data_IF_163327048490
#
_entry.id   IF_163327048490
#
_cell.length_a   1.000
_cell.length_b   1.000
_cell.length_c   1.000
_cell.angle_alpha   90.00
_cell.angle_beta   90.00
_cell.angle_gamma   90.00
#
_symmetry.space_group_name_H-M   'P 1'
#
loop_
_entity.id
_entity.type
_entity.pdbx_description
1 polymer ?
#
# COMPACT_ATOMS: atom_id res chain seq x y z
N UNK A 1 -35.74 20.17 88.61
CA UNK A 1 -34.57 20.73 89.56
C UNK A 1 -33.15 20.60 88.40
N UNK A 2 -32.29 21.46 88.46
CA UNK A 2 -31.12 21.80 87.64
C UNK A 2 -31.08 21.72 86.07
N UNK A 3 -31.33 22.82 85.65
CA UNK A 3 -30.32 23.93 85.09
C UNK A 3 -28.99 23.00 84.59
N UNK A 4 -28.06 23.22 83.33
CA UNK A 4 -26.98 24.07 83.14
C UNK A 4 -26.71 23.51 81.34
N UNK A 5 -26.95 24.16 80.54
CA UNK A 5 -25.74 25.33 80.60
C UNK A 5 -25.09 25.31 78.86
N UNK A 6 -25.29 26.09 78.56
CA UNK A 6 -24.98 26.19 76.72
C UNK A 6 -23.53 26.30 76.48
N UNK A 7 -23.33 26.11 75.63
CA UNK A 7 -21.90 26.77 74.99
C UNK A 7 -22.58 26.43 73.13
N UNK A 8 -22.72 27.82 72.80
CA UNK A 8 -22.70 27.43 70.53
C UNK A 8 -21.37 27.91 70.15
N UNK A 9 -20.70 26.94 70.22
CA UNK A 9 -19.42 26.79 69.16
C UNK A 9 -19.71 27.22 67.33
N UNK A 10 -19.62 28.47 66.72
CA UNK A 10 -19.83 28.82 65.41
C UNK A 10 -18.85 28.48 64.86
N UNK A 11 -19.13 26.99 63.96
CA UNK A 11 -17.85 27.33 63.11
C UNK A 11 -18.33 27.73 61.89
N UNK A 12 -16.93 28.52 61.55
CA UNK A 12 -16.77 29.53 60.21
C UNK A 12 -16.34 28.50 58.80
N UNK A 13 -17.47 27.89 57.91
CA UNK A 13 -16.82 27.31 56.75
C UNK A 13 -16.05 28.10 56.03
N UNK A 14 -15.02 28.55 55.99
CA UNK A 14 -14.53 29.16 54.70
C UNK A 14 -14.64 28.17 53.68
N UNK A 15 -15.08 28.89 52.61
CA UNK A 15 -15.47 28.32 51.23
C UNK A 15 -14.44 28.57 50.07
N UNK A 16 -13.26 27.68 49.99
CA UNK A 16 -12.63 27.56 48.95
C UNK A 16 -13.14 27.80 47.89
N UNK A 17 -13.07 28.73 47.06
CA UNK A 17 -13.66 28.99 45.44
C UNK A 17 -12.58 28.71 45.07
N UNK A 18 -12.33 27.26 44.61
CA UNK A 18 -11.33 26.21 43.24
C UNK A 18 -11.84 27.25 42.20
N UNK A 19 -10.90 28.42 41.63
CA UNK A 19 -11.11 29.01 40.21
C UNK A 19 -10.53 27.71 39.55
N UNK A 20 -11.74 27.71 38.75
CA UNK A 20 -11.16 26.29 37.59
C UNK A 20 -10.85 27.44 36.54
N UNK A 21 -9.23 27.22 36.43
CA UNK A 21 -8.56 27.87 34.79
C UNK A 21 -8.93 27.59 34.05
N UNK A 22 -9.36 28.04 32.78
CA UNK A 22 -9.86 27.53 31.80
C UNK A 22 -8.14 26.87 31.00
N UNK A 23 -8.17 25.36 30.70
CA UNK A 23 -7.05 24.60 30.22
C UNK A 23 -7.31 25.26 28.83
N UNK A 24 -6.52 26.48 28.66
CA UNK A 24 -6.49 26.66 27.39
C UNK A 24 -6.54 25.74 26.16
N UNK A 25 -6.82 25.12 25.65
CA UNK A 25 -6.91 24.43 23.91
C UNK A 25 -5.85 24.58 23.50
N UNK A 26 -4.33 23.41 23.78
CA UNK A 26 -3.70 23.51 22.82
C UNK A 26 -4.26 23.59 21.29
N UNK A 27 -4.01 24.78 20.82
CA UNK A 27 -3.82 24.82 19.35
C UNK A 27 -3.12 23.88 18.72
N UNK A 28 -3.48 22.45 18.45
CA UNK A 28 -2.64 21.97 17.90
C UNK A 28 -1.41 22.10 16.21
N UNK A 29 -0.61 22.69 16.61
CA UNK A 29 0.25 23.72 15.21
C UNK A 29 -0.27 22.71 13.83
N UNK A 30 -0.59 24.24 13.43
CA UNK A 30 -1.16 23.85 11.74
C UNK A 30 0.39 23.46 11.08
N UNK A 31 0.26 22.54 11.12
CA UNK A 31 1.86 21.65 10.65
C UNK A 31 1.54 22.50 9.05
N UNK A 32 2.40 23.65 8.69
CA UNK A 32 2.38 24.38 7.44
C UNK A 32 2.70 22.97 6.04
N UNK A 33 3.01 23.41 4.98
CA UNK A 33 3.35 22.61 4.11
C UNK A 33 4.98 22.05 4.26
N UNK A 34 4.74 20.21 4.53
CA UNK A 34 6.13 19.69 4.57
C UNK A 34 6.47 18.80 3.18
N UNK A 35 7.27 18.56 3.46
CA UNK A 35 8.59 18.00 2.10
C UNK A 35 8.00 16.42 2.15
N UNK A 36 7.04 15.98 0.58
CA UNK A 36 6.34 14.54 0.76
C UNK A 36 6.89 13.95 -0.07
N UNK A 37 7.62 12.63 0.18
CA UNK A 37 8.40 11.99 -1.37
C UNK A 37 7.88 11.12 -1.71
N UNK A 38 7.26 10.56 -2.65
CA UNK A 38 6.43 9.70 -3.45
C UNK A 38 7.10 9.01 -4.55
N UNK A 39 6.51 7.43 -4.89
CA UNK A 39 6.82 6.46 -5.87
C UNK A 39 5.66 7.01 -7.06
N UNK A 40 6.78 7.38 -8.30
CA UNK A 40 6.02 7.15 -9.90
C UNK A 40 6.62 6.27 -10.22
N UNK A 41 5.64 5.54 -11.01
CA UNK A 41 6.25 4.32 -12.91
C UNK A 41 6.07 4.94 -14.04
N UNK A 42 6.53 5.46 -14.76
CA UNK A 42 6.22 5.62 -15.91
C UNK A 42 5.92 4.32 -17.44
N UNK A 43 4.64 4.28 -18.14
CA UNK A 43 4.94 3.45 -18.34
C UNK A 43 4.57 4.18 -20.53
N UNK A 44 5.76 3.69 -21.23
CA UNK A 44 6.05 4.53 -22.39
C UNK A 44 6.51 3.02 -22.99
N UNK A 45 6.39 2.85 -24.59
CA UNK A 45 6.78 1.94 -25.60
C UNK A 45 8.06 2.22 -25.99
N UNK A 46 8.68 2.77 -25.84
CA UNK A 46 10.18 2.81 -25.25
C UNK A 46 10.84 3.32 -23.63
N UNK A 47 11.77 2.87 -22.96
CA UNK A 47 12.29 3.71 -22.31
C UNK A 47 12.94 5.19 -23.13
N UNK A 48 11.99 6.24 -22.46
CA UNK A 48 12.06 7.69 -22.17
C UNK A 48 12.02 8.41 -20.90
N UNK A 49 13.35 8.83 -20.74
CA UNK A 49 13.59 9.65 -19.59
C UNK A 49 12.02 10.83 -18.94
N UNK A 50 11.96 10.84 -17.84
CA UNK A 50 11.03 11.81 -17.70
C UNK A 50 11.51 13.37 -17.48
N UNK A 51 10.95 14.34 -17.86
CA UNK A 51 11.33 15.61 -17.73
C UNK A 51 10.31 16.22 -16.58
N UNK A 52 11.07 16.66 -15.87
CA UNK A 52 10.45 16.90 -14.68
C UNK A 52 9.61 18.31 -15.09
N UNK A 53 10.15 19.25 -16.33
CA UNK A 53 9.27 20.18 -16.43
C UNK A 53 7.90 20.29 -17.22
N UNK A 54 7.52 18.93 -17.27
CA UNK A 54 6.72 18.17 -17.98
C UNK A 54 5.57 17.84 -17.10
N UNK A 55 6.27 17.65 -15.55
CA UNK A 55 5.17 17.01 -14.58
C UNK A 55 4.44 18.24 -14.11
N UNK A 56 3.01 17.78 -13.67
CA UNK A 56 2.13 18.63 -13.21
C UNK A 56 1.78 17.68 -11.77
N UNK A 57 2.34 18.40 -10.48
CA UNK A 57 1.50 18.10 -9.50
C UNK A 57 0.48 18.92 -8.81
N UNK A 58 -0.46 17.65 -8.53
CA UNK A 58 -1.68 18.67 -7.46
C UNK A 58 -1.92 17.88 -6.53
N UNK A 59 -1.42 18.84 -5.20
CA UNK A 59 -2.45 18.73 -3.76
C UNK A 59 -3.87 18.67 -3.43
N UNK A 60 -4.56 18.05 -2.87
CA UNK A 60 -5.96 18.21 -2.36
C UNK A 60 -6.63 19.28 -3.94
N UNK A 61 -6.71 19.04 -5.11
CA UNK A 61 -6.78 19.91 -6.28
C UNK A 61 -6.39 21.57 -6.37
N UNK A 62 -4.74 21.37 -5.41
CA UNK A 62 -4.14 22.52 -5.48
C UNK A 62 -2.61 22.46 -6.74
N UNK A 63 -2.10 23.08 -7.71
CA UNK A 63 -0.55 22.67 -8.07
C UNK A 63 -0.16 23.18 -6.98
N UNK A 64 0.82 21.81 -6.86
CA UNK A 64 2.35 22.36 -6.38
C UNK A 64 3.55 22.57 -7.43
N UNK A 65 4.67 22.45 -6.36
CA UNK A 65 6.06 22.49 -7.65
C UNK A 65 6.51 21.20 -7.02
N UNK A 66 6.44 20.79 -8.01
CA UNK A 66 8.01 19.83 -8.26
C UNK A 66 9.05 20.10 -7.52
N UNK A 67 9.99 19.64 -6.45
CA UNK A 67 11.19 20.06 -5.97
C UNK A 67 12.24 19.47 -6.27
N UNK A 68 11.87 17.97 -6.88
CA UNK A 68 12.37 16.81 -7.49
C UNK A 68 12.12 16.26 -7.72
N UNK A 69 12.59 15.29 -8.89
CA UNK A 69 12.51 14.06 -9.61
C UNK A 69 13.46 13.18 -9.63
N UNK A 70 13.82 12.26 -8.84
CA UNK A 70 15.24 11.46 -9.16
C UNK A 70 14.61 9.78 -9.29
N UNK A 71 15.20 9.52 -10.27
CA UNK A 71 15.03 7.73 -11.19
C UNK A 71 15.29 6.96 -9.47
N UNK A 72 14.69 6.27 -9.55
CA UNK A 72 14.55 4.91 -8.09
C UNK A 72 15.93 4.01 -8.79
N UNK A 73 16.96 4.01 -8.25
CA UNK A 73 18.00 3.05 -8.55
C UNK A 73 17.42 1.36 -8.02
N UNK A 74 16.95 0.34 -9.22
CA UNK A 74 16.80 -0.61 -9.15
C UNK A 74 17.26 -1.77 -8.09
N UNK A 75 18.46 -1.16 -7.68
CA UNK A 75 19.55 -1.61 -6.41
C UNK A 75 18.83 -1.85 -4.91
N UNK A 76 18.53 -0.91 -4.87
CA UNK A 76 17.91 -0.03 -3.34
C UNK A 76 16.46 -0.28 -3.10
N UNK A 77 15.83 -1.00 -4.27
CA UNK A 77 14.56 -1.23 -4.28
C UNK A 77 14.24 -2.13 -3.27
N UNK A 78 12.85 -2.13 -2.84
CA UNK A 78 12.64 -3.66 -1.78
C UNK A 78 10.91 -4.13 -2.67
N UNK A 79 11.46 -5.19 -3.25
CA UNK A 79 10.19 -5.75 -3.87
C UNK A 79 9.53 -7.18 -3.16
N UNK A 80 8.46 -7.04 -2.38
CA UNK A 80 7.86 -7.76 -1.83
C UNK A 80 6.37 -8.94 -2.75
N UNK A 81 7.05 -10.07 -3.03
CA UNK A 81 5.86 -10.96 -3.59
C UNK A 81 5.33 -11.91 -2.59
N UNK A 82 3.80 -11.56 -2.93
CA UNK A 82 3.08 -12.41 -1.83
C UNK A 82 1.98 -12.68 -2.70
N UNK A 83 1.79 -14.22 -2.50
CA UNK A 83 1.38 -15.18 -3.19
C UNK A 83 0.07 -15.59 -2.01
N UNK A 84 -0.90 -15.48 -2.98
CA UNK A 84 -2.23 -16.29 -2.22
C UNK A 84 -2.09 -17.59 -1.98
N UNK A 85 -1.99 -18.42 -0.64
CA UNK A 85 -1.70 -19.62 -0.32
C UNK A 85 -2.72 -20.42 -0.68
N UNK A 86 -4.43 -19.78 -0.84
CA UNK A 86 -5.35 -20.41 -1.54
C UNK A 86 -5.29 -20.65 -2.97
N UNK A 87 -4.40 -20.43 -3.49
CA UNK A 87 -4.39 -20.67 -5.12
C UNK A 87 -3.87 -22.32 -5.13
N UNK A 88 -4.68 -22.70 -6.47
CA UNK A 88 -4.12 -24.55 -6.17
C UNK A 88 -3.11 -24.88 -6.93
N UNK A 89 -2.94 -26.19 -6.79
CA UNK A 89 -1.81 -26.86 -6.79
C UNK A 89 -1.12 -26.51 -8.31
N UNK A 90 -2.45 -26.04 -9.32
CA UNK A 90 -1.84 -25.87 -10.80
C UNK A 90 -0.94 -24.82 -10.79
N UNK A 91 -1.01 -23.91 -9.58
CA UNK A 91 -0.10 -22.92 -9.88
C UNK A 91 1.19 -23.21 -9.74
N UNK A 92 1.88 -24.10 -9.39
CA UNK A 92 3.14 -24.76 -9.37
C UNK A 92 3.71 -24.89 -10.52
N UNK A 93 3.17 -25.07 -11.87
CA UNK A 93 3.58 -24.23 -13.52
C UNK A 93 4.14 -23.27 -13.36
N UNK A 94 3.67 -21.75 -12.55
CA UNK A 94 4.31 -20.64 -12.76
C UNK A 94 5.56 -20.39 -11.87
N UNK A 95 6.17 -21.50 -11.31
CA UNK A 95 6.72 -21.28 -10.05
C UNK A 95 8.60 -21.15 -10.56
N UNK A 96 8.64 -21.90 -11.75
CA UNK A 96 9.73 -21.40 -12.22
C UNK A 96 10.32 -20.11 -13.04
N UNK A 97 9.34 -19.67 -13.66
CA UNK A 97 9.33 -18.08 -13.67
C UNK A 97 9.19 -16.83 -12.53
N UNK A 98 8.31 -17.69 -11.52
CA UNK A 98 8.76 -16.83 -10.28
C UNK A 98 10.38 -16.91 -9.78
N UNK A 99 10.66 -18.01 -9.95
CA UNK A 99 12.52 -17.80 -9.53
C UNK A 99 13.44 -17.53 -10.89
N UNK A 100 13.05 -17.67 -11.38
CA UNK A 100 13.45 -16.49 -13.15
C UNK A 100 13.58 -15.52 -12.81
N UNK A 101 12.68 -14.66 -12.59
CA UNK A 101 11.83 -13.14 -12.20
C UNK A 101 13.06 -12.55 -10.76
N UNK A 102 12.88 -12.96 -9.95
CA UNK A 102 13.50 -13.17 -8.32
C UNK A 102 15.15 -12.80 -8.61
N UNK A 103 15.57 -14.08 -9.46
CA UNK A 103 17.07 -14.18 -9.94
C UNK A 103 17.90 -12.97 -10.92
N UNK A 104 16.83 -12.53 -11.85
CA UNK A 104 17.15 -11.88 -12.72
C UNK A 104 16.77 -10.04 -12.50
N UNK A 105 16.78 -9.90 -10.82
CA UNK A 105 16.48 -8.62 -10.50
C UNK A 105 17.65 -8.07 -10.15
N UNK A 106 18.16 -6.67 -10.33
CA UNK A 106 19.38 -6.39 -9.97
C UNK A 106 20.35 -6.54 -9.16
N UNK A 107 21.17 -6.54 -8.77
CA UNK A 107 22.30 -6.86 -7.53
C UNK A 107 21.69 -6.01 -6.62
N UNK A 108 21.76 -6.10 -5.23
CA UNK A 108 20.85 -4.99 -4.39
C UNK A 108 19.60 -5.03 -3.60
N UNK A 109 18.72 -5.36 -4.87
CA UNK A 109 17.47 -5.24 -4.96
C UNK A 109 17.10 -6.20 -4.00
N UNK A 110 16.66 -5.43 -2.78
CA UNK A 110 15.95 -6.41 -1.62
C UNK A 110 14.99 -7.05 -1.26
N UNK A 111 14.77 -8.45 -1.81
CA UNK A 111 13.54 -9.55 -2.01
C UNK A 111 12.71 -10.50 -1.00
N UNK A 112 11.37 -10.14 -0.73
CA UNK A 112 11.10 -10.91 0.08
C UNK A 112 9.77 -11.70 -0.68
N UNK A 113 9.64 -12.86 -0.31
CA UNK A 113 8.12 -13.47 -0.81
C UNK A 113 7.48 -14.39 0.43
N UNK A 114 6.49 -14.22 0.49
CA UNK A 114 5.51 -14.23 1.53
C UNK A 114 4.27 -14.90 0.93
N UNK A 115 3.36 -15.78 1.83
CA UNK A 115 2.20 -16.20 1.48
C UNK A 115 1.13 -15.41 2.08
N UNK A 116 -0.06 -15.59 1.68
CA UNK A 116 -1.32 -14.52 2.17
C UNK A 116 -1.79 -15.74 2.88
N UNK A 117 -1.96 -15.29 4.04
CA UNK A 117 -2.50 -16.90 5.12
C UNK A 117 -3.47 -16.00 6.22
N UNK A 118 -4.71 -16.46 6.55
CA UNK A 118 -5.14 -16.12 7.65
C UNK A 118 -5.09 -14.37 7.80
N UNK A 119 -5.45 -13.79 6.88
CA UNK A 119 -5.40 -12.33 7.38
C UNK A 119 -4.26 -11.51 7.35
N UNK A 120 -3.10 -12.32 7.02
CA UNK A 120 -1.21 -12.10 7.05
C UNK A 120 -0.60 -12.63 6.06
N UNK A 121 0.44 -12.17 6.36
CA UNK A 121 1.51 -13.02 5.20
C UNK A 121 2.52 -13.35 6.04
N UNK A 122 2.77 -15.09 5.54
CA UNK A 122 3.59 -15.97 6.41
C UNK A 122 5.53 -15.87 5.31
N UNK A 123 6.41 -15.15 5.59
CA UNK A 123 7.49 -15.68 4.80
C UNK A 123 8.39 -16.63 5.27
N UNK A 124 9.40 -16.94 4.24
CA UNK A 124 10.08 -18.32 5.06
C UNK A 124 11.53 -17.25 5.64
N UNK A 125 11.73 -15.85 4.96
CA UNK A 125 12.72 -15.17 5.77
C UNK A 125 12.43 -13.79 5.42
N UNK A 126 13.13 -12.89 6.19
CA UNK A 126 12.57 -11.51 5.78
C UNK A 126 13.08 -10.87 4.26
N UNK A 127 13.18 -9.80 3.60
CA UNK A 127 14.22 -9.39 2.68
C UNK A 127 15.54 -9.48 3.17
N UNK A 128 15.74 -9.98 1.48
CA UNK A 128 17.35 -10.25 1.53
C UNK A 128 17.55 -9.97 0.18
N UNK A 129 18.93 -9.44 -0.59
CA UNK A 129 19.98 -9.57 -1.52
C UNK A 129 20.38 -10.73 -2.18
N UNK A 130 20.26 -12.00 -1.50
CA UNK A 130 20.30 -13.21 -1.52
C UNK A 130 19.52 -13.86 -2.73
N UNK A 131 19.70 -13.38 -3.62
CA UNK A 131 17.96 -13.64 -4.85
C UNK A 131 18.06 -15.19 -5.03
N UNK A 132 19.14 -15.81 -5.09
CA UNK A 132 19.32 -17.55 -5.24
C UNK A 132 18.55 -18.27 -3.64
N UNK A 133 19.06 -17.94 -2.57
CA UNK A 133 18.17 -18.02 -1.39
C UNK A 133 16.71 -17.97 -1.66
N UNK A 134 16.32 -16.50 -1.66
CA UNK A 134 15.24 -16.14 -1.86
C UNK A 134 14.33 -16.84 -3.27
N UNK A 135 14.94 -17.39 -3.98
CA UNK A 135 14.40 -18.53 -4.81
C UNK A 135 13.85 -19.56 -4.32
N UNK A 136 15.07 -19.96 -3.42
CA UNK A 136 14.91 -21.41 -3.07
C UNK A 136 13.30 -21.47 -2.02
N UNK A 137 13.29 -20.65 -1.59
CA UNK A 137 12.09 -20.63 -0.76
C UNK A 137 10.89 -20.21 -1.26
N UNK A 138 10.44 -20.12 -2.77
CA UNK A 138 9.28 -20.31 -3.67
C UNK A 138 8.65 -21.34 -3.56
N UNK A 139 7.51 -21.98 -3.11
CA UNK A 139 6.78 -23.26 -2.79
C UNK A 139 5.44 -23.25 -3.14
N UNK A 140 4.79 -24.24 -3.59
CA UNK A 140 3.50 -24.61 -4.13
C UNK A 140 2.45 -24.18 -2.82
N UNK A 141 1.52 -23.28 -3.60
CA UNK A 141 0.54 -22.50 -2.42
C UNK A 141 -0.05 -24.51 -1.86
N UNK A 142 -0.92 -24.23 -0.70
CA UNK A 142 -1.37 -25.18 -0.08
C UNK A 142 -2.63 -25.57 -0.70
N UNK A 143 -3.20 -24.90 -1.37
CA UNK A 143 -4.43 -24.89 -2.15
C UNK A 143 -5.66 -25.13 -1.18
N UNK A 144 -5.97 -24.76 -0.13
CA UNK A 144 -6.73 -24.47 0.60
C UNK A 144 -7.72 -23.40 0.32
N UNK A 145 -8.91 -23.49 -0.04
CA UNK A 145 -9.89 -22.48 -0.31
C UNK A 145 -10.24 -21.75 0.81
N UNK A 146 -10.17 -20.29 1.09
CA UNK A 146 -10.40 -19.35 1.93
C UNK A 146 -8.94 -19.62 2.75
N UNK A 147 -7.90 -19.93 3.25
CA UNK A 147 -7.25 -20.07 3.57
C UNK A 147 -6.64 -18.61 3.88
N UNK A 148 -6.26 -17.36 2.56
CA UNK A 148 -6.05 -16.20 3.30
C UNK A 148 -6.76 -15.49 3.17
N UNK A 149 -7.86 -15.89 4.05
CA UNK A 149 -9.34 -15.02 4.58
C UNK A 149 -8.99 -13.66 3.01
N UNK A 150 -8.93 -12.71 3.56
CA UNK A 150 -9.20 -11.71 2.27
C UNK A 150 -7.84 -11.28 2.18
N UNK A 151 -7.48 -11.42 0.71
CA UNK A 151 -6.12 -10.89 0.37
C UNK A 151 -5.91 -9.35 0.70
N UNK A 152 -6.96 -8.52 0.79
CA UNK A 152 -6.47 -7.33 1.24
C UNK A 152 -6.80 -6.98 3.12
N UNK A 153 -6.63 -8.07 3.55
CA UNK A 153 -6.41 -7.83 5.00
C UNK A 153 -4.94 -8.37 5.06
N UNK A 154 -4.38 -9.50 4.19
CA UNK A 154 -3.27 -9.65 4.00
C UNK A 154 -2.16 -8.71 3.71
N UNK A 155 -2.46 -7.86 2.87
CA UNK A 155 -1.57 -6.35 2.12
C UNK A 155 -1.96 -5.76 3.21
N UNK A 156 -2.80 -5.26 4.06
CA UNK A 156 -2.89 -4.29 5.11
C UNK A 156 -2.46 -4.81 6.33
N UNK A 157 -2.32 -5.51 7.05
CA UNK A 157 -1.34 -6.00 7.67
C UNK A 157 0.56 -6.37 7.26
N UNK A 158 0.42 -6.48 6.12
CA UNK A 158 1.49 -6.79 5.80
C UNK A 158 2.20 -5.09 5.73
N UNK A 159 1.94 -4.47 4.95
CA UNK A 159 2.37 -2.97 5.16
C UNK A 159 2.59 -1.95 6.05
N UNK A 160 1.64 -2.21 6.91
CA UNK A 160 1.76 -1.99 8.36
C UNK A 160 2.95 -2.03 8.89
N UNK A 161 3.43 -3.29 8.87
CA UNK A 161 4.24 -3.94 9.87
C UNK A 161 5.58 -4.45 8.43
N UNK A 162 5.77 -3.62 7.80
CA UNK A 162 6.78 -3.82 6.92
C UNK A 162 7.79 -4.43 7.20
N UNK A 163 8.53 -5.81 7.20
CA UNK A 163 9.09 -6.31 7.37
C UNK A 163 10.92 -6.03 7.29
N UNK A 164 11.28 -4.78 7.11
CA UNK A 164 12.39 -4.13 6.63
C UNK A 164 12.49 -2.74 7.12
N UNK A 165 13.52 -2.39 7.83
CA UNK A 165 13.95 -0.74 8.36
C UNK A 165 14.82 -0.30 7.43
N UNK A 166 15.56 -0.69 6.44
CA UNK A 166 15.93 -0.59 4.98
C UNK A 166 15.30 0.70 4.63
N UNK A 167 15.91 1.59 4.52
CA UNK A 167 15.68 2.51 3.18
C UNK A 167 15.38 2.16 1.70
N UNK A 168 14.40 2.85 0.52
CA UNK A 168 14.24 2.36 -0.17
C UNK A 168 12.91 2.44 -0.91
N UNK A 169 12.62 2.49 -1.99
CA UNK A 169 11.59 2.12 -2.65
C UNK A 169 10.72 1.05 -2.44
N UNK A 170 9.80 0.93 -2.24
CA UNK A 170 8.59 0.02 -1.70
C UNK A 170 7.26 -0.69 -2.49
N UNK A 171 8.09 -2.09 -3.16
CA UNK A 171 7.03 -2.42 -4.58
C UNK A 171 6.52 -3.68 -4.16
N UNK A 172 5.34 -4.00 -3.71
CA UNK A 172 4.35 -4.97 -3.80
C UNK A 172 4.15 -5.59 -5.27
N UNK A 173 3.92 -6.97 -4.96
CA UNK A 173 3.44 -7.63 -6.29
C UNK A 173 2.90 -9.08 -5.68
N UNK A 174 0.95 -8.61 -5.67
CA UNK A 174 0.31 -9.78 -5.27
C UNK A 174 -0.01 -10.64 -6.84
N UNK A 175 -0.19 -11.98 -6.30
CA UNK A 175 -0.50 -13.12 -6.93
C UNK A 175 -1.35 -13.89 -6.46
N UNK A 176 -2.70 -13.95 -6.71
CA UNK A 176 -4.32 -14.14 -5.79
C UNK A 176 -5.31 -13.41 -6.89
N UNK A 177 -6.48 -14.59 -6.98
CA UNK A 177 -7.43 -14.31 -7.64
C UNK A 177 -8.56 -12.89 -7.19
N UNK A 178 -7.63 -11.73 -6.28
CA UNK A 178 -8.31 -10.54 -5.70
C UNK A 178 -9.75 -10.82 -5.15
N UNK A 179 -10.34 -11.62 -5.21
CA UNK A 179 -11.71 -11.91 -4.60
C UNK A 179 -11.92 -11.70 -3.15
N UNK A 180 -12.40 -10.74 -2.29
CA UNK A 180 -12.63 -10.67 -1.20
C UNK A 180 -14.29 -11.03 -0.34
N UNK A 181 -14.43 -12.59 0.08
CA UNK A 181 -14.98 -13.22 0.55
C UNK A 181 -15.74 -12.68 1.60
N UNK A 182 -15.45 -11.34 1.99
CA UNK A 182 -15.95 -10.56 3.35
C UNK A 182 -16.71 -10.11 2.67
N UNK A 183 -16.41 -9.08 1.70
CA UNK A 183 -17.62 -8.08 1.20
C UNK A 183 -19.16 -8.76 0.62
N UNK A 184 -19.54 -9.32 1.17
CA UNK A 184 -20.77 -10.21 0.83
C UNK A 184 -20.76 -10.91 -0.78
N UNK A 185 -22.12 -10.19 -1.30
CA UNK A 185 -21.65 -10.95 -2.95
C UNK A 185 -20.71 -10.51 -4.07
N UNK A 186 -20.20 -11.75 -4.61
CA UNK A 186 -19.48 -11.71 -5.66
C UNK A 186 -20.09 -10.78 -6.55
N UNK A 187 -21.25 -10.17 -6.84
CA UNK A 187 -21.64 -9.63 -7.71
C UNK A 187 -21.22 -8.91 -8.85
N UNK A 188 -21.23 -8.83 -10.50
CA UNK A 188 -20.39 -7.61 -11.03
C UNK A 188 -20.50 -6.28 -10.43
N UNK A 189 -21.95 -6.56 -10.02
CA UNK A 189 -22.61 -5.20 -9.16
C UNK A 189 -22.17 -4.54 -8.15
N UNK A 190 -20.89 -5.06 -7.36
CA UNK A 190 -20.56 -4.76 -6.07
C UNK A 190 -18.83 -4.75 -6.49
N UNK A 191 -18.82 -3.64 -6.70
CA UNK A 191 -17.48 -2.77 -6.93
C UNK A 191 -17.01 -1.58 -5.84
N UNK A 192 -17.99 -1.71 -4.67
CA UNK A 192 -16.64 -1.59 -3.73
C UNK A 192 -16.73 -2.31 -2.48
N UNK A 193 -15.71 -2.48 -1.68
CA UNK A 193 -15.40 -2.87 -0.66
C UNK A 193 -14.45 -2.11 0.44
N UNK A 194 -15.11 -2.07 2.17
CA UNK A 194 -14.80 -1.42 2.96
C UNK A 194 -13.15 -1.65 2.85
N UNK A 195 -12.85 -3.26 2.87
CA UNK A 195 -11.45 -3.79 3.00
C UNK A 195 -10.16 -3.50 2.13
N UNK A 196 -11.10 -3.45 0.78
CA UNK A 196 -10.03 -3.04 -0.38
C UNK A 196 -9.82 -1.68 -0.01
N UNK A 197 -10.53 -0.72 0.32
CA UNK A 197 -10.73 0.77 0.56
C UNK A 197 -9.43 1.29 2.03
N UNK A 198 -9.49 -0.13 2.81
CA UNK A 198 -8.52 0.15 4.20
C UNK A 198 -7.40 -0.42 3.52
N UNK A 199 -7.03 -1.27 2.65
CA UNK A 199 -6.07 -1.97 2.20
C UNK A 199 -4.96 -0.83 1.08
N UNK A 200 -6.00 0.09 0.53
CA UNK A 200 -5.06 1.25 -0.49
C UNK A 200 -4.74 2.00 0.46
N UNK A 201 -5.35 2.84 1.79
CA UNK A 201 -5.16 4.13 2.74
C UNK A 201 -4.01 3.55 3.46
N UNK A 202 -3.76 2.45 3.69
CA UNK A 202 -2.86 1.58 4.43
C UNK A 202 -1.59 1.45 3.29
N UNK A 203 -1.50 0.98 2.31
CA UNK A 203 -0.19 1.05 1.17
C UNK A 203 -0.20 2.71 1.11
N UNK A 204 -1.04 3.53 0.64
CA UNK A 204 -0.65 5.24 0.82
C UNK A 204 -0.12 5.32 1.80
N UNK A 205 -0.43 4.75 2.94
CA UNK A 205 0.79 5.38 4.17
C UNK A 205 1.55 5.14 4.74
N UNK A 206 2.14 3.79 4.47
CA UNK A 206 3.15 3.05 4.50
C UNK A 206 4.22 3.49 2.74
N UNK A 207 3.63 4.41 2.07
CA UNK A 207 4.64 4.75 0.84
C UNK A 207 5.00 3.53 -0.30
N UNK A 208 4.02 2.19 -0.13
CA UNK A 208 3.99 1.33 -0.90
C UNK A 208 3.27 1.13 -2.71
N UNK A 209 4.31 1.13 -3.77
CA UNK A 209 3.13 0.94 -4.91
C UNK A 209 2.65 -0.56 -4.89
N UNK A 210 1.38 -0.71 -5.06
CA UNK A 210 1.49 -2.12 -5.25
C UNK A 210 0.56 -2.83 -6.79
N UNK A 211 1.33 -3.75 -7.10
CA UNK A 211 0.41 -4.41 -8.48
C UNK A 211 0.32 -5.83 -8.09
N UNK A 212 -0.85 -6.16 -9.14
CA UNK A 212 -1.23 -7.52 -8.98
C UNK A 212 -1.30 -8.02 -10.00
N UNK A 213 -1.04 -9.31 -10.04
CA UNK A 213 -1.62 -10.56 -11.63
C UNK A 213 -2.43 -11.36 -10.56
N UNK A 214 -3.91 -11.06 -11.64
CA UNK A 214 -5.17 -11.88 -11.30
C UNK A 214 -4.25 -13.11 -11.87
N UNK A 215 -4.98 -14.27 -10.65
CA UNK A 215 -4.32 -15.72 -11.02
C UNK A 215 -6.25 -15.96 -10.29
N UNK A 216 -7.08 -16.37 -11.75
CA UNK A 216 -8.62 -16.95 -11.09
C UNK A 216 -8.72 -18.45 -10.86
N UNK A 217 -7.61 -19.27 -10.46
CA UNK A 217 -7.57 -20.74 -10.11
C UNK A 217 -7.48 -20.71 -8.52
N UNK A 218 -8.29 -19.97 -7.95
CA UNK A 218 -8.48 -20.25 -6.49
C UNK A 218 -9.48 -20.83 -5.81
N UNK A 219 -10.59 -22.02 -6.68
CA UNK A 219 -11.83 -22.57 -6.16
C UNK A 219 -12.63 -21.67 -6.53
N UNK A 220 -12.56 -20.33 -6.58
CA UNK A 220 -14.09 -19.78 -7.01
C UNK A 220 -14.82 -19.88 -7.60
N UNK A 221 -15.88 -20.10 -7.70
CA UNK A 221 -17.17 -20.49 -8.56
C UNK A 221 -17.24 -18.78 -9.49
N UNK A 222 -17.32 -19.13 -10.69
CA UNK A 222 -18.50 -18.66 -11.56
C UNK A 222 -17.35 -17.35 -12.34
N UNK A 223 -17.60 -17.18 -13.24
CA UNK A 223 -16.49 -15.31 -14.35
C UNK A 223 -17.36 -14.21 -13.13
N UNK A 224 -18.54 -14.04 -12.30
CA UNK A 224 -18.63 -13.07 -11.84
C UNK A 224 -17.73 -12.69 -10.58
N UNK A 225 -17.56 -13.63 -9.92
CA UNK A 225 -16.00 -13.41 -8.88
C UNK A 225 -14.67 -13.21 -9.42
N UNK A 226 -14.29 -13.42 -10.39
CA UNK A 226 -13.40 -13.22 -11.53
C UNK A 226 -12.97 -11.78 -11.87
N UNK A 227 -14.44 -11.47 -11.99
CA UNK A 227 -14.71 -9.41 -12.70
C UNK A 227 -14.10 -8.92 -11.47
N UNK A 228 -15.01 -9.01 -10.16
CA UNK A 228 -14.80 -8.42 -9.15
C UNK A 228 -13.97 -8.66 -8.34
N UNK A 229 -12.72 -9.62 -8.68
CA UNK A 229 -11.80 -9.34 -7.99
C UNK A 229 -10.70 -8.78 -8.98
N UNK A 230 -10.79 -8.66 -10.26
CA UNK A 230 -9.95 -7.93 -11.02
C UNK A 230 -10.27 -6.53 -11.04
N UNK A 231 -11.76 -6.30 -10.18
CA UNK A 231 -11.88 -4.69 -10.74
C UNK A 231 -11.23 -4.34 -9.05
N UNK A 232 -11.19 -5.49 -7.92
CA UNK A 232 -10.69 -4.62 -6.53
C UNK A 232 -9.00 -4.72 -7.14
N UNK A 233 -8.27 -5.66 -7.66
CA UNK A 233 -7.20 -5.33 -7.75
C UNK A 233 -6.54 -4.55 -8.70
N UNK A 234 -7.21 -4.17 -9.49
CA UNK A 234 -7.24 -2.78 -10.41
C UNK A 234 -7.45 -1.64 -9.51
N UNK A 235 -8.21 -1.32 -8.71
CA UNK A 235 -8.33 0.08 -7.53
C UNK A 235 -7.37 -0.39 -6.82
N UNK A 236 -7.09 -1.40 -6.01
CA UNK A 236 -5.49 -0.74 -5.16
C UNK A 236 -4.51 -1.08 -6.07
N UNK A 237 -4.17 -0.89 -7.58
CA UNK A 237 -3.29 -1.15 -8.52
C UNK A 237 -3.27 0.68 -8.15
N UNK A 238 -3.87 1.00 -8.72
CA UNK A 238 -4.17 2.46 -9.25
C UNK A 238 -4.19 3.53 -7.91
N UNK A 239 -4.69 3.20 -6.83
CA UNK A 239 -4.62 4.03 -5.60
C UNK A 239 -3.74 4.54 -5.37
N UNK A 240 -2.35 2.92 -5.29
CA UNK A 240 -0.60 2.99 -4.93
C UNK A 240 0.08 3.43 -5.99
N UNK A 241 -0.63 4.04 -7.79
CA UNK A 241 0.31 4.01 -8.55
C UNK A 241 1.20 2.74 -8.94
N UNK A 242 0.80 1.68 -8.74
CA UNK A 242 1.36 0.46 -9.54
C UNK A 242 0.41 -0.29 -10.66
N UNK A 243 0.60 -1.75 -10.90
CA UNK A 243 -0.44 -2.02 -12.04
C UNK A 243 -1.24 -3.57 -11.49
N UNK A 244 -2.03 -3.28 -12.27
CA UNK A 244 -2.61 -4.74 -12.65
C UNK A 244 -2.37 -5.53 -13.69
N UNK A 245 -2.21 -7.00 -13.43
CA UNK A 245 -2.37 -7.64 -14.81
C UNK A 245 -3.55 -8.45 -15.22
N UNK A 246 -3.73 -8.91 -16.15
CA UNK A 246 -4.42 -9.90 -16.08
C UNK A 246 -5.16 -10.64 -17.77
N UNK A 247 -5.86 -12.23 -17.83
CA UNK A 247 -5.78 -12.60 -18.95
C UNK A 247 -7.16 -13.05 -19.26
N UNK A 248 -7.97 -11.65 -19.56
CA UNK A 248 -9.40 -12.05 -19.55
C UNK A 248 -9.40 -12.60 -18.24
N UNK A 249 -10.89 -13.80 -18.65
CA UNK A 249 -11.27 -14.65 -17.65
C UNK A 249 -10.31 -15.86 -17.19
N UNK A 250 -9.10 -15.82 -17.87
CA UNK A 250 -8.22 -16.99 -17.93
C UNK A 250 -7.39 -16.95 -16.77
N UNK A 251 -6.46 -18.17 -16.26
CA UNK A 251 -4.82 -18.10 -15.89
C UNK A 251 -3.74 -17.72 -17.09
N UNK A 252 -3.05 -17.03 -16.47
CA UNK A 252 -1.73 -16.91 -17.48
C UNK A 252 -1.32 -18.46 -17.74
N UNK A 253 -1.24 -18.34 -18.96
CA UNK A 253 -0.19 -19.77 -18.91
C UNK A 253 1.01 -19.39 -18.57
N UNK A 254 1.75 -17.99 -18.45
CA UNK A 254 3.34 -17.95 -18.13
C UNK A 254 2.94 -16.82 -17.37
N UNK A 255 3.97 -16.71 -16.17
CA UNK A 255 4.02 -15.39 -15.73
C UNK A 255 4.44 -14.17 -16.02
N UNK A 256 5.76 -14.80 -17.09
CA UNK A 256 6.87 -14.18 -17.32
C UNK A 256 6.86 -12.93 -18.22
N UNK A 257 5.69 -12.33 -19.07
CA UNK A 257 5.49 -11.03 -19.62
C UNK A 257 4.93 -10.31 -18.43
N UNK A 258 4.07 -10.36 -17.47
CA UNK A 258 3.61 -9.81 -16.81
C UNK A 258 4.76 -9.45 -15.66
N UNK A 259 5.57 -10.49 -15.17
CA UNK A 259 7.06 -10.00 -14.87
C UNK A 259 8.04 -9.25 -15.17
N UNK A 260 7.81 -9.45 -16.30
CA UNK A 260 9.03 -8.43 -16.98
C UNK A 260 8.07 -6.89 -17.32
N UNK A 261 7.36 -6.72 -17.45
CA UNK A 261 6.35 -5.68 -17.37
C UNK A 261 6.63 -5.36 -15.73
N UNK A 262 6.61 -5.47 -14.63
CA UNK A 262 6.91 -5.24 -13.55
C UNK A 262 7.72 -4.95 -13.25
N UNK A 263 8.99 -6.00 -13.47
CA UNK A 263 10.81 -5.47 -13.62
C UNK A 263 10.77 -4.06 -14.21
N UNK A 264 10.20 -3.73 -15.67
CA UNK A 264 10.73 -2.56 -16.05
C UNK A 264 9.70 -1.30 -15.62
N UNK A 265 8.40 -1.70 -14.50
CA UNK A 265 7.96 -0.75 -14.04
C UNK A 265 8.74 -0.27 -13.11
N UNK A 266 9.69 -1.06 -12.27
CA UNK A 266 10.26 -0.74 -10.94
C UNK A 266 11.77 -0.15 -11.85
N UNK A 267 12.47 -0.44 -12.87
CA UNK A 267 13.03 0.48 -13.54
C UNK A 267 13.26 1.72 -14.28
N UNK A 268 11.76 2.08 -14.41
CA UNK A 268 11.27 3.18 -15.29
C UNK A 268 10.26 3.94 -13.59
N UNK A 269 10.63 3.75 -12.99
CA UNK A 269 10.40 4.30 -11.24
C UNK A 269 11.10 5.53 -10.91
N UNK A 270 10.37 6.91 -10.76
CA UNK A 270 11.15 7.80 -9.98
C UNK A 270 10.42 8.19 -8.28
N UNK A 271 11.35 8.72 -8.00
CA UNK A 271 11.17 9.30 -6.64
C UNK A 271 10.87 10.72 -7.06
N UNK A 272 9.70 11.36 -6.58
CA UNK A 272 9.29 12.85 -7.01
C UNK A 272 8.30 13.40 -5.55
N UNK A 273 9.51 14.61 -5.38
CA UNK A 273 9.02 15.74 -4.01
C UNK A 273 8.97 16.28 -4.44
N UNK A 274 8.09 16.59 -3.33
CA UNK A 274 6.90 18.70 -3.56
C UNK A 274 6.42 18.26 -2.06
N UNK A 275 5.77 19.50 -1.78
CA UNK A 275 5.03 19.86 -0.67
C UNK A 275 4.05 19.84 -0.73
N UNK A 276 3.68 19.38 0.54
CA UNK A 276 1.83 18.52 0.59
C UNK A 276 1.77 19.28 2.13
N UNK A 277 -0.02 19.33 2.70
CA UNK A 277 -0.34 19.49 3.77
C UNK A 277 -1.16 18.81 4.42
N UNK A 278 -1.47 18.54 5.62
CA UNK A 278 -2.60 17.49 5.81
C UNK A 278 -3.41 18.64 6.21
N UNK A 279 -4.95 18.11 5.81
CA UNK A 279 -6.23 18.56 5.90
C UNK A 279 -6.33 19.16 7.66
N UNK A 280 -7.00 20.18 7.34
CA UNK A 280 -7.08 21.01 8.92
C UNK A 280 -7.63 20.25 9.81
N UNK A 281 -7.16 20.01 10.82
CA UNK A 281 -7.94 19.06 12.38
C UNK A 281 -8.05 18.13 11.66
N UNK A 282 -7.45 17.11 10.87
CA UNK A 282 -7.13 15.70 10.62
C UNK A 282 -5.79 15.14 10.47
N UNK A 283 -4.86 15.43 11.41
CA UNK A 283 -3.53 14.90 11.65
C UNK A 283 -3.05 14.40 11.06
N UNK A 284 -3.78 12.88 10.81
CA UNK A 284 -3.01 11.42 10.23
C UNK A 284 -3.64 11.20 9.64
N UNK A 285 -4.22 12.22 8.85
CA UNK A 285 -5.27 12.15 7.38
C UNK A 285 -4.03 11.83 5.66
N UNK A 286 -4.86 11.08 5.08
CA UNK A 286 -3.82 10.96 3.50
C UNK A 286 -4.42 12.13 2.68
N UNK A 287 -3.63 12.92 2.07
CA UNK A 287 -4.06 14.04 1.31
C UNK A 287 -4.18 13.76 -0.06
N UNK A 288 -5.53 14.03 -1.14
CA UNK A 288 -5.12 13.38 -2.30
C UNK A 288 -4.20 14.09 -3.57
N UNK A 289 -3.52 13.03 -3.86
CA UNK A 289 -2.38 13.57 -4.94
C UNK A 289 -3.05 13.27 -6.22
N UNK A 290 -2.41 14.06 -7.61
CA UNK A 290 -2.65 13.82 -8.84
C UNK A 290 -1.36 14.21 -9.72
N UNK A 291 -0.43 13.15 -9.85
CA UNK A 291 0.34 13.54 -10.62
C UNK A 291 0.44 13.34 -11.93
N UNK A 292 0.61 13.95 -12.86
CA UNK A 292 0.04 13.79 -14.55
C UNK A 292 1.63 14.35 -15.33
N UNK A 293 1.88 14.11 -16.38
CA UNK A 293 2.47 14.44 -17.57
C UNK A 293 2.07 14.91 -18.76
N UNK A 294 2.83 16.32 -19.38
CA UNK A 294 2.23 16.84 -21.03
C UNK A 294 2.96 15.80 -21.62
N UNK A 295 3.90 15.15 -21.27
CA UNK A 295 5.01 14.55 -22.28
C UNK A 295 4.23 13.87 -23.09
N UNK A 296 4.38 13.59 -24.70
CA UNK A 296 3.73 12.63 -25.53
C UNK A 296 4.00 11.12 -25.32
N UNK A 297 3.36 9.82 -25.60
CA UNK A 297 3.81 8.79 -25.29
C UNK A 297 3.86 8.32 -24.10
N UNK A 298 3.91 9.14 -23.09
CA UNK A 298 3.60 8.99 -21.38
C UNK A 298 2.83 8.40 -20.57
N UNK A 299 2.66 7.76 -19.87
CA UNK A 299 1.73 7.41 -18.74
C UNK A 299 2.82 7.51 -17.74
N UNK A 300 1.88 8.39 -16.82
CA UNK A 300 2.65 8.73 -15.25
C UNK A 300 1.26 7.69 -14.50
N UNK A 301 1.91 6.26 -13.63
CA UNK A 301 1.15 5.60 -13.20
C UNK A 301 1.58 5.88 -11.18
N UNK A 302 0.99 6.91 -10.37
CA UNK A 302 1.26 7.44 -8.96
C UNK A 302 0.06 7.34 -8.08
N UNK A 303 0.50 7.02 -7.42
CA UNK A 303 -0.80 6.89 -5.63
C UNK A 303 -1.73 8.36 -5.91
N UNK A 304 -3.44 8.13 -5.44
CA UNK A 304 -4.00 8.76 -5.80
C UNK A 304 -4.03 9.57 -3.98
N UNK A 305 -3.19 9.01 -3.04
CA UNK A 305 -2.99 10.27 -1.97
C UNK A 305 -2.18 9.29 -1.10
N UNK A 306 -1.31 10.63 -0.35
CA UNK A 306 -0.08 10.32 -0.08
C UNK A 306 -0.37 10.93 1.85
N UNK A 307 0.50 10.18 2.70
CA UNK A 307 0.61 10.86 3.98
C UNK A 307 1.85 12.04 3.79
N UNK A 308 1.18 13.51 4.40
CA UNK A 308 2.27 14.41 4.25
C UNK A 308 3.68 14.16 5.27
N UNK A 309 4.88 14.33 5.03
CA UNK A 309 5.66 14.20 5.45
C UNK A 309 6.18 12.35 5.18
N UNK A 310 5.88 11.91 4.29
CA UNK A 310 6.53 10.63 4.08
C UNK A 310 7.60 10.34 3.03
N UNK A 311 8.52 9.74 3.38
CA UNK A 311 9.46 9.49 2.68
C UNK A 311 10.47 10.37 2.29
N UNK A 312 10.54 11.31 3.40
CA UNK A 312 11.46 12.38 3.75
C UNK A 312 12.83 12.12 4.46
N UNK A 313 13.40 10.85 4.61
CA UNK A 313 14.07 10.53 5.59
C UNK A 313 15.41 10.26 4.62
#
# INVERSE_FOLDING_TARGET
>A
MHKLGGFLAGFAVAGLMAGALPVAAQEIPNEGPVETRTVLSVEAKQPVPLDPKQIKVEVNGRQTALTSLTRIQPATAQVAILIDDGLRSSFGIQIDDLKKFITSLPVGTQVFVGYMRNGGVTGAQGFSADHASVAKSVRIPLSAPGISASPYFCLSDFVKRWPSNSGGARFVLMLTNGVDPYNGSTSLMNQTSPYVEAAQRDAQRAGVSVSAIAYADAGVRGGSASFSGQSYLQQVADATGGRSYYNGTFNPVSLSPYLDEFRSAIAESYAATFMASALRGKGNTLTRLKISTSQKGLKVHAPEAVHPGSGAE
#
